data_IF_305385485805
#
_entry.id   IF_305385485805
#
_cell.length_a   1.000
_cell.length_b   1.000
_cell.length_c   1.000
_cell.angle_alpha   90.00
_cell.angle_beta   90.00
_cell.angle_gamma   90.00
#
_symmetry.space_group_name_H-M   'P 1'
#
loop_
_entity.id
_entity.type
_entity.pdbx_description
1 polymer ?
#
# COMPACT_ATOMS: atom_id res chain seq x y z
N UNK A 1 -22.92 -28.75 26.73
CA UNK A 1 -23.86 -27.88 26.47
C UNK A 1 -24.99 -27.28 25.14
N UNK A 2 -25.78 -27.21 24.94
CA UNK A 2 -25.99 -26.38 23.57
C UNK A 2 -26.51 -24.90 23.56
N UNK A 3 -25.57 -24.85 22.81
CA UNK A 3 -25.31 -23.19 22.34
C UNK A 3 -26.82 -22.54 22.09
N UNK A 4 -27.45 -21.80 22.44
CA UNK A 4 -28.85 -21.15 22.11
C UNK A 4 -28.63 -20.00 20.97
N UNK A 5 -29.04 -20.84 20.04
CA UNK A 5 -29.07 -19.60 19.25
C UNK A 5 -29.64 -17.90 19.45
N UNK A 6 -29.22 -16.93 19.51
CA UNK A 6 -29.89 -15.75 19.57
C UNK A 6 -30.04 -15.33 17.69
N UNK A 7 -31.36 -14.32 17.79
CA UNK A 7 -31.58 -13.88 16.81
C UNK A 7 -30.73 -12.82 15.24
N UNK A 8 -30.64 -13.31 14.72
CA UNK A 8 -29.90 -12.67 13.64
C UNK A 8 -29.95 -11.19 13.78
N UNK A 9 -29.16 -10.25 13.90
CA UNK A 9 -29.98 -8.70 13.76
C UNK A 9 -29.31 -8.77 12.00
N UNK A 10 -30.40 -7.15 12.03
CA UNK A 10 -30.36 -6.73 10.43
C UNK A 10 -29.51 -6.57 9.38
N UNK A 11 -28.43 -6.74 9.59
CA UNK A 11 -26.80 -6.34 8.88
C UNK A 11 -26.40 -8.42 8.62
N UNK A 12 -26.86 -9.36 9.52
CA UNK A 12 -26.22 -10.35 9.59
C UNK A 12 -27.16 -11.48 9.16
N UNK A 13 -27.83 -11.48 8.48
CA UNK A 13 -29.26 -11.97 8.09
C UNK A 13 -28.35 -13.19 6.89
N UNK A 14 -29.05 -14.40 7.26
CA UNK A 14 -28.15 -16.06 6.09
C UNK A 14 -28.22 -15.15 4.72
N UNK A 15 -27.29 -15.61 4.31
CA UNK A 15 -26.60 -14.98 2.90
C UNK A 15 -26.49 -13.73 2.63
N UNK A 16 -26.45 -13.06 3.47
CA UNK A 16 -25.34 -11.46 3.16
C UNK A 16 -24.04 -11.32 3.04
N UNK A 17 -24.06 -10.27 1.94
CA UNK A 17 -22.70 -10.46 1.15
C UNK A 17 -21.36 -9.39 2.63
N UNK A 18 -20.19 -9.76 2.22
CA UNK A 18 -19.68 -8.94 3.11
C UNK A 18 -18.26 -8.76 2.20
N UNK A 19 -17.61 -7.27 2.30
CA UNK A 19 -16.54 -7.17 1.67
C UNK A 19 -15.38 -7.08 2.67
N UNK A 20 -14.28 -8.17 2.53
CA UNK A 20 -13.29 -8.19 3.19
C UNK A 20 -12.26 -7.08 2.50
N UNK A 21 -11.07 -7.18 3.76
CA UNK A 21 -10.00 -6.48 3.33
C UNK A 21 -8.37 -6.61 2.13
N UNK A 22 -8.70 -8.52 2.36
CA UNK A 22 -7.58 -8.99 2.00
C UNK A 22 -8.36 -10.19 1.23
N UNK A 23 -9.21 -10.48 1.30
CA UNK A 23 -9.80 -11.63 0.96
C UNK A 23 -10.89 -11.91 -0.25
N UNK A 24 -11.34 -10.77 -0.62
CA UNK A 24 -12.73 -10.77 -1.60
C UNK A 24 -13.66 -10.60 -0.71
N UNK A 25 -15.04 -11.51 -1.06
CA UNK A 25 -16.03 -11.59 -0.72
C UNK A 25 -16.69 -12.57 0.09
N UNK A 26 -17.49 -12.57 1.30
CA UNK A 26 -17.88 -13.17 2.17
C UNK A 26 -19.34 -13.19 2.62
N UNK A 27 -19.99 -14.50 2.28
CA UNK A 27 -21.71 -14.86 2.52
C UNK A 27 -21.25 -15.44 3.91
N UNK A 28 -22.66 -14.93 4.99
CA UNK A 28 -22.87 -15.04 6.31
C UNK A 28 -23.71 -16.55 5.46
N UNK A 29 -23.55 -17.93 6.23
CA UNK A 29 -24.11 -19.00 6.01
C UNK A 29 -25.20 -19.19 7.34
N UNK A 30 -24.49 -19.06 8.61
CA UNK A 30 -25.69 -19.19 9.76
C UNK A 30 -24.66 -17.94 10.76
N UNK A 31 -25.89 -17.61 11.53
CA UNK A 31 -25.59 -16.78 12.37
C UNK A 31 -26.08 -17.38 14.29
N UNK A 32 -24.50 -17.97 15.23
CA UNK A 32 -25.43 -18.09 16.66
C UNK A 32 -25.24 -17.39 17.42
N UNK A 33 -24.48 -16.66 17.15
CA UNK A 33 -24.38 -15.19 18.30
C UNK A 33 -23.13 -14.10 18.04
N UNK A 34 -23.05 -12.96 18.83
CA UNK A 34 -22.09 -12.28 17.99
C UNK A 34 -20.46 -12.56 17.80
N UNK A 35 -19.90 -13.72 18.88
CA UNK A 35 -18.70 -13.91 18.42
C UNK A 35 -18.87 -15.36 17.85
N UNK A 36 -19.77 -16.05 17.29
CA UNK A 36 -19.91 -16.98 16.25
C UNK A 36 -20.98 -17.11 15.06
N UNK A 37 -20.58 -16.67 14.35
CA UNK A 37 -21.16 -16.45 13.28
C UNK A 37 -20.08 -17.32 12.07
N UNK A 38 -21.44 -18.44 11.30
CA UNK A 38 -20.64 -18.84 10.28
C UNK A 38 -20.54 -18.18 9.04
N UNK A 39 -19.56 -18.10 8.45
CA UNK A 39 -19.46 -17.78 7.09
C UNK A 39 -18.35 -18.30 6.22
N UNK A 40 -18.60 -18.05 4.55
CA UNK A 40 -18.13 -18.91 3.81
C UNK A 40 -17.34 -17.82 3.09
N UNK A 41 -16.29 -18.22 2.28
CA UNK A 41 -15.17 -17.34 1.57
C UNK A 41 -16.33 -17.40 0.10
N UNK A 42 -16.00 -16.46 -0.77
CA UNK A 42 -16.64 -17.13 -2.22
C UNK A 42 -15.63 -17.40 -3.14
N UNK A 43 -14.30 -16.68 -2.88
CA UNK A 43 -13.29 -17.20 -3.80
C UNK A 43 -13.02 -18.54 -3.42
N UNK A 44 -12.83 -19.12 -2.47
CA UNK A 44 -12.17 -20.59 -1.88
C UNK A 44 -13.26 -21.79 -1.35
N UNK A 45 -14.45 -20.91 -0.79
CA UNK A 45 -15.31 -21.89 -0.67
C UNK A 45 -15.15 -22.43 1.12
N UNK A 46 -14.51 -21.68 1.31
CA UNK A 46 -14.06 -22.14 2.81
C UNK A 46 -14.94 -21.94 3.89
N UNK A 47 -15.00 -22.78 5.13
CA UNK A 47 -16.26 -22.00 5.71
C UNK A 47 -14.90 -21.84 7.16
N UNK A 48 -15.70 -20.66 8.20
CA UNK A 48 -14.79 -20.63 9.35
C UNK A 48 -15.76 -19.72 9.68
N UNK A 49 -15.78 -19.77 10.89
CA UNK A 49 -16.72 -19.06 12.27
C UNK A 49 -15.54 -17.83 12.63
N UNK A 50 -16.66 -16.45 12.71
CA UNK A 50 -16.10 -15.26 13.14
C UNK A 50 -17.02 -15.00 13.67
N UNK A 51 -16.33 -13.70 14.46
CA UNK A 51 -16.88 -12.75 15.27
C UNK A 51 -17.54 -11.72 14.34
N UNK A 52 -19.32 -11.04 15.14
CA UNK A 52 -19.68 -10.24 13.90
C UNK A 52 -18.84 -8.72 13.77
N UNK A 53 -18.26 -8.55 15.11
CA UNK A 53 -17.30 -7.01 15.03
C UNK A 53 -16.05 -7.06 13.62
N UNK A 54 -15.63 -8.49 13.51
CA UNK A 54 -14.68 -8.79 12.61
C UNK A 54 -15.14 -8.69 11.44
N UNK A 55 -16.34 -9.26 11.08
CA UNK A 55 -16.93 -9.08 9.96
C UNK A 55 -17.56 -8.27 9.17
N UNK A 56 -17.74 -6.99 10.21
CA UNK A 56 -18.18 -5.70 10.06
C UNK A 56 -17.04 -4.83 9.65
N UNK A 57 -15.92 -5.25 10.36
CA UNK A 57 -14.82 -4.48 10.07
C UNK A 57 -13.93 -4.89 8.87
N UNK A 58 -14.45 -5.96 8.18
CA UNK A 58 -13.63 -6.25 6.67
C UNK A 58 -12.23 -6.82 7.56
N UNK A 59 -11.90 -7.38 8.63
CA UNK A 59 -10.73 -7.82 9.21
C UNK A 59 -11.39 -9.66 9.26
N UNK A 60 -11.37 -10.43 8.04
CA UNK A 60 -11.25 -11.43 7.62
C UNK A 60 -10.44 -12.32 6.86
N UNK A 61 -9.50 -12.73 7.35
CA UNK A 61 -8.57 -13.46 6.92
C UNK A 61 -8.74 -15.05 6.72
N UNK A 62 -8.70 -15.79 5.36
CA UNK A 62 -8.52 -17.19 4.92
C UNK A 62 -7.41 -17.56 4.92
N UNK A 63 -6.70 -18.83 5.78
CA UNK A 63 -5.93 -19.12 5.43
C UNK A 63 -5.41 -20.00 4.55
N UNK A 64 -6.39 -20.51 3.84
CA UNK A 64 -5.72 -21.31 2.57
C UNK A 64 -5.33 -20.35 1.27
N UNK A 65 -5.47 -19.24 1.51
CA UNK A 65 -5.31 -17.90 0.50
C UNK A 65 -4.49 -17.17 0.95
N UNK A 66 -3.11 -16.88 0.58
CA UNK A 66 -2.32 -16.07 1.09
C UNK A 66 -3.40 -13.95 0.48
N UNK A 67 -3.15 -13.07 1.81
CA UNK A 67 -3.82 -12.20 1.39
C UNK A 67 -3.53 -11.48 -0.08
N UNK A 68 -4.79 -10.85 -0.75
CA UNK A 68 -4.19 -9.85 -1.92
C UNK A 68 -3.71 -8.52 -0.98
N UNK A 69 -2.58 -8.32 -1.60
CA UNK A 69 -1.92 -7.51 -1.46
C UNK A 69 -2.21 -6.35 -2.08
N UNK A 70 -2.42 -5.11 -0.99
CA UNK A 70 -3.16 -4.05 -2.53
C UNK A 70 -1.75 -3.48 -3.82
N UNK A 71 -0.54 -4.12 -3.17
CA UNK A 71 0.76 -4.08 -4.23
C UNK A 71 0.28 -5.15 -5.49
N UNK A 72 -0.26 -5.74 -5.99
CA UNK A 72 -0.51 -6.98 -6.87
C UNK A 72 -1.03 -5.87 -8.02
N UNK A 73 -0.25 -5.99 -9.45
CA UNK A 73 -0.96 -4.97 -10.30
C UNK A 73 0.19 -3.48 -10.70
N UNK A 74 0.53 -3.70 -9.44
CA UNK A 74 1.85 -2.56 -9.63
C UNK A 74 3.30 -2.87 -10.40
N UNK A 75 3.49 -1.26 -11.28
CA UNK A 75 4.23 -1.89 -12.53
C UNK A 75 5.62 -1.33 -11.36
N UNK A 76 7.05 -1.64 -11.57
CA UNK A 76 7.67 -1.32 -11.16
C UNK A 76 9.03 -1.57 -12.01
N UNK A 77 9.92 -0.69 -11.88
CA UNK A 77 11.11 -0.43 -13.09
C UNK A 77 12.31 -1.16 -12.41
N UNK A 78 12.77 -1.87 -13.23
CA UNK A 78 14.33 -2.43 -12.60
C UNK A 78 15.07 -2.76 -13.68
N UNK A 79 16.75 -1.83 -13.04
CA UNK A 79 17.62 -1.68 -14.17
C UNK A 79 17.92 -3.06 -14.85
N UNK A 80 17.39 -4.16 -14.39
CA UNK A 80 17.85 -5.54 -14.83
C UNK A 80 17.12 -5.75 -16.05
N UNK A 81 15.94 -5.91 -15.44
CA UNK A 81 14.66 -6.54 -16.24
C UNK A 81 13.69 -5.70 -16.67
N UNK A 82 13.93 -4.34 -16.97
CA UNK A 82 12.96 -3.77 -17.36
C UNK A 82 11.82 -3.15 -16.31
N UNK A 83 10.37 -3.38 -17.00
CA UNK A 83 9.40 -2.73 -16.49
C UNK A 83 8.86 -4.35 -16.00
N UNK A 84 8.78 -4.32 -14.65
CA UNK A 84 7.83 -5.58 -13.49
C UNK A 84 6.75 -5.20 -13.13
N UNK A 85 6.05 -6.24 -13.85
CA UNK A 85 4.49 -6.29 -12.76
C UNK A 85 4.40 -6.70 -11.90
N UNK A 86 3.95 -6.21 -10.70
CA UNK A 86 3.70 -7.50 -9.13
C UNK A 86 2.43 -8.34 -9.53
N UNK A 87 2.73 -9.55 -9.63
CA UNK A 87 1.51 -10.67 -9.55
C UNK A 87 1.06 -11.01 -8.62
N UNK A 88 2.14 -11.35 -7.60
CA UNK A 88 1.63 -11.75 -6.05
C UNK A 88 2.64 -11.34 -5.01
N UNK A 89 2.09 -10.73 -3.90
CA UNK A 89 2.91 -11.23 -2.60
C UNK A 89 2.57 -12.11 -1.73
N UNK A 90 3.74 -12.39 -1.05
CA UNK A 90 3.39 -13.84 -0.79
C UNK A 90 3.70 -13.10 1.09
N UNK A 91 3.40 -13.64 1.88
CA UNK A 91 3.37 -13.62 3.33
C UNK A 91 4.77 -13.62 3.76
N UNK A 92 5.60 -14.04 3.62
CA UNK A 92 7.23 -14.18 4.39
C UNK A 92 7.88 -13.46 3.72
N UNK A 93 7.85 -11.90 2.38
CA UNK A 93 8.78 -11.27 1.92
C UNK A 93 9.27 -11.59 0.87
N UNK A 94 8.64 -12.01 0.02
CA UNK A 94 8.60 -12.53 -1.18
C UNK A 94 7.36 -11.66 -2.01
N UNK A 95 8.12 -11.30 -3.21
CA UNK A 95 6.97 -10.84 -3.69
C UNK A 95 7.46 -11.00 -5.53
N UNK A 96 6.40 -11.66 -6.25
CA UNK A 96 6.73 -12.68 -7.43
C UNK A 96 5.87 -10.94 -8.59
N UNK A 97 7.02 -11.02 -9.37
CA UNK A 97 7.00 -9.85 -9.89
C UNK A 97 6.96 -10.71 -11.97
N UNK A 98 6.22 -9.98 -12.64
CA UNK A 98 6.52 -10.92 -13.98
C UNK A 98 7.18 -9.58 -14.89
N UNK A 99 8.07 -10.19 -16.20
CA UNK A 99 8.65 -9.09 -17.20
C UNK A 99 7.61 -9.20 -18.47
N UNK A 100 7.74 -8.32 -19.06
CA UNK A 100 6.70 -7.89 -20.46
C UNK A 100 7.29 -9.41 -21.65
N UNK A 101 8.51 -9.94 -21.48
CA UNK A 101 8.44 -11.26 -21.44
C UNK A 101 8.11 -12.57 -20.83
N UNK A 102 7.14 -12.80 -19.80
CA UNK A 102 6.62 -13.90 -19.24
C UNK A 102 6.85 -14.04 -18.43
N UNK A 103 8.51 -13.67 -18.09
CA UNK A 103 9.28 -14.67 -16.85
C UNK A 103 8.99 -14.30 -15.30
N UNK A 104 9.03 -15.17 -14.39
CA UNK A 104 8.57 -15.00 -13.73
C UNK A 104 9.67 -14.53 -12.42
N UNK A 105 9.81 -13.74 -11.71
CA UNK A 105 11.22 -12.81 -10.81
C UNK A 105 10.58 -12.95 -9.42
N UNK A 106 11.55 -13.52 -8.83
CA UNK A 106 11.03 -13.24 -7.34
C UNK A 106 12.13 -12.68 -6.57
N UNK A 107 11.91 -11.28 -6.24
CA UNK A 107 12.62 -10.92 -5.17
C UNK A 107 11.90 -10.89 -3.55
N UNK A 108 12.88 -10.29 -2.73
CA UNK A 108 12.58 -9.73 -1.30
C UNK A 108 11.87 -8.24 -1.45
N UNK A 109 10.72 -7.78 -0.42
CA UNK A 109 9.88 -6.95 -0.65
C UNK A 109 10.88 -5.65 0.09
N UNK A 110 12.08 -5.77 0.61
CA UNK A 110 12.81 -4.56 0.74
C UNK A 110 13.87 -4.11 -0.18
N UNK A 111 13.42 -5.19 -1.32
CA UNK A 111 14.47 -4.67 -2.96
C UNK A 111 13.32 -3.83 -3.70
N UNK A 112 12.07 -4.56 -3.84
CA UNK A 112 11.12 -3.99 -4.34
C UNK A 112 11.11 -2.23 -3.76
N UNK A 113 10.78 -2.26 -2.85
CA UNK A 113 11.28 -1.28 -2.04
C UNK A 113 11.60 0.19 -2.34
N UNK A 114 13.03 -0.33 -2.23
CA UNK A 114 14.51 0.36 -2.80
C UNK A 114 14.27 0.58 -3.93
N UNK A 115 13.79 -0.29 -4.89
CA UNK A 115 13.43 0.34 -6.75
C UNK A 115 12.74 1.11 -6.65
N UNK A 116 11.69 1.21 -5.82
CA UNK A 116 10.46 2.46 -5.85
C UNK A 116 10.86 3.44 -5.10
N UNK A 117 11.66 4.03 -3.82
CA UNK A 117 12.11 4.86 -3.81
C UNK A 117 13.50 5.61 -4.61
N UNK A 118 13.68 4.94 -5.22
CA UNK A 118 14.46 5.25 -6.55
C UNK A 118 14.51 5.86 -7.45
N UNK A 119 13.14 5.90 -7.89
CA UNK A 119 12.00 6.22 -8.82
C UNK A 119 11.41 7.62 -8.43
N UNK A 120 10.93 7.19 -6.80
CA UNK A 120 10.60 8.62 -6.31
C UNK A 120 11.77 9.54 -6.13
N UNK A 121 12.86 9.30 -5.39
CA UNK A 121 14.15 10.64 -5.91
C UNK A 121 14.33 10.72 -7.45
N UNK A 122 14.13 10.01 -8.41
CA UNK A 122 14.35 10.76 -9.56
C UNK A 122 13.09 11.58 -10.03
N UNK A 123 12.10 11.02 -9.44
CA UNK A 123 10.73 12.52 -9.56
C UNK A 123 10.70 13.27 -8.95
N UNK A 124 11.04 13.33 -7.83
CA UNK A 124 11.22 14.72 -6.85
C UNK A 124 12.01 15.70 -7.47
N UNK A 125 13.93 15.06 -8.32
CA UNK A 125 14.53 16.20 -8.68
C UNK A 125 13.82 16.32 -9.92
N UNK A 126 12.16 16.22 -10.60
CA UNK A 126 12.01 17.10 -11.86
C UNK A 126 10.99 18.24 -11.30
N UNK A 127 10.47 18.10 -10.29
CA UNK A 127 9.35 19.22 -9.67
C UNK A 127 10.25 20.40 -9.59
N UNK A 128 10.37 21.30 -10.17
CA UNK A 128 10.95 22.90 -9.55
C UNK A 128 9.72 23.49 -8.88
N UNK A 129 10.06 23.29 -7.67
CA UNK A 129 9.61 24.08 -6.49
C UNK A 129 9.53 25.43 -6.46
N UNK A 130 8.39 26.30 -7.27
CA UNK A 130 8.66 27.39 -7.49
C UNK A 130 8.88 28.29 -5.84
N UNK A 131 9.51 29.10 -5.73
CA UNK A 131 10.02 29.76 -4.66
C UNK A 131 8.28 30.44 -4.34
N UNK A 132 7.98 29.99 -3.31
CA UNK A 132 6.39 30.66 -2.83
C UNK A 132 6.24 32.39 -2.24
N UNK A 133 7.61 32.48 -1.79
CA UNK A 133 7.66 33.85 -1.11
C UNK A 133 8.69 34.33 -0.91
N UNK A 134 9.30 35.77 -0.91
CA UNK A 134 10.30 36.13 -0.20
C UNK A 134 11.43 36.01 0.64
N UNK A 135 10.99 35.57 1.62
CA UNK A 135 11.31 34.44 2.48
C UNK A 135 11.74 33.54 2.36
N UNK A 136 11.84 32.51 1.25
CA UNK A 136 12.61 31.59 0.71
C UNK A 136 13.57 32.40 -0.07
N UNK A 137 14.06 33.28 -0.89
CA UNK A 137 14.89 33.54 -1.34
C UNK A 137 16.36 33.97 -0.51
N UNK A 138 16.20 33.85 1.32
CA UNK A 138 16.92 34.23 2.48
C UNK A 138 17.40 32.61 2.67
N UNK A 139 16.76 31.91 2.01
CA UNK A 139 17.29 30.45 3.16
C UNK A 139 18.82 30.57 2.41
N UNK A 140 19.51 30.10 3.79
CA UNK A 140 21.01 30.27 2.90
C UNK A 140 21.16 28.92 2.83
N UNK A 141 21.40 29.11 1.29
CA UNK A 141 22.27 27.81 0.34
C UNK A 141 24.00 28.01 0.38
N UNK A 142 24.39 26.55 0.16
CA UNK A 142 25.81 27.57 -0.04
C UNK A 142 26.08 28.04 -1.00
N UNK A 143 25.44 27.91 -2.45
CA UNK A 143 25.64 28.76 -3.57
C UNK A 143 25.22 30.37 -3.05
N UNK A 144 24.03 30.78 -2.66
CA UNK A 144 23.54 32.20 -2.37
C UNK A 144 24.57 33.09 -1.30
N UNK A 145 25.21 32.34 -0.56
CA UNK A 145 26.51 33.15 0.43
C UNK A 145 27.49 33.46 -0.62
N UNK A 146 27.78 32.71 -1.23
CA UNK A 146 29.16 33.27 -2.37
C UNK A 146 28.07 34.63 -2.98
N UNK A 147 27.23 34.59 -3.86
CA UNK A 147 26.68 35.55 -4.44
C UNK A 147 26.13 36.87 -3.39
N UNK A 148 25.61 36.65 -2.26
CA UNK A 148 25.85 37.93 -1.28
C UNK A 148 26.99 38.26 -0.98
N UNK A 149 28.38 37.64 -0.95
CA UNK A 149 29.82 38.21 -0.51
C UNK A 149 30.42 38.89 -1.82
N UNK A 150 29.93 38.47 -3.38
CA UNK A 150 30.16 39.07 -4.34
C UNK A 150 29.50 40.63 -4.40
N UNK A 151 28.18 40.63 -4.34
CA UNK A 151 27.37 41.65 -4.45
C UNK A 151 27.85 42.90 -3.38
N UNK A 152 28.05 42.68 -2.36
CA UNK A 152 27.94 43.56 -1.07
C UNK A 152 29.97 43.77 -1.37
N UNK A 153 30.77 43.33 -1.67
CA UNK A 153 31.82 43.60 -2.46
C UNK A 153 31.81 44.66 -3.32
N UNK A 154 31.00 44.12 -4.76
CA UNK A 154 30.64 45.21 -5.83
C UNK A 154 29.82 46.36 -4.98
N UNK A 155 29.29 46.82 -4.14
CA UNK A 155 28.24 47.82 -3.62
C UNK A 155 29.45 48.37 -2.85
N UNK A 156 30.68 47.76 -1.77
CA UNK A 156 31.52 48.85 -1.57
C UNK A 156 32.16 49.02 -2.37
N UNK A 157 32.91 48.52 -3.60
CA UNK A 157 33.82 49.44 -3.77
C UNK A 157 33.34 50.28 -5.47
N UNK A 158 31.88 50.15 -5.22
CA UNK A 158 31.02 51.61 -6.20
C UNK A 158 31.40 52.54 -5.58
N UNK A 159 32.15 53.50 -5.58
CA UNK A 159 31.85 54.87 -5.11
C UNK A 159 33.58 55.31 -4.41
N UNK A 160 34.59 54.34 -4.58
CA UNK A 160 35.91 54.98 -4.19
C UNK A 160 36.31 55.32 -5.32
#
# INVERSE_FOLDING_TARGET
MLIKKQEAPHDMQIGARFETKKHGYVTVIEYYNTHTVIVAFENTGNIRSITAAKLRSGQVSDRSVPPQSSMVGERVESVKHGILTIIQVESENIVVLENEHGEEIRMLLPAVQKLRDRVEEETECSKPEMPTSLSALTKRNKKTKDVNSLLKKMLSDYGK
#
